data_IF_884816871771
#
_entry.id   IF_884816871771
#
_cell.length_a   1.000
_cell.length_b   1.000
_cell.length_c   1.000
_cell.angle_alpha   90.00
_cell.angle_beta   90.00
_cell.angle_gamma   90.00
#
_symmetry.space_group_name_H-M   'P 1'
#
loop_
_entity.id
_entity.type
_entity.pdbx_description
1 polymer ?
#
# COMPACT_ATOMS: atom_id res chain seq x y z
N UNK A 1 -50.30 10.07 -8.05
CA UNK A 1 -48.91 9.63 -7.31
C UNK A 1 -48.39 9.44 -8.24
N UNK A 2 -47.41 10.13 -8.51
CA UNK A 2 -46.20 9.61 -10.16
C UNK A 2 -45.54 8.65 -9.26
N UNK A 3 -45.63 7.01 -9.66
CA UNK A 3 -44.24 6.38 -8.97
C UNK A 3 -43.11 6.91 -9.56
N UNK A 4 -42.76 7.40 -8.61
CA UNK A 4 -40.82 7.50 -8.69
C UNK A 4 -40.24 6.23 -9.06
N UNK A 5 -40.83 5.46 -10.21
CA UNK A 5 -39.53 4.52 -10.35
C UNK A 5 -37.89 5.14 -10.93
N UNK A 6 -37.66 5.39 -9.60
CA UNK A 6 -35.65 5.43 -10.39
C UNK A 6 -34.80 4.15 -10.93
N UNK A 7 -34.16 4.69 -11.11
CA UNK A 7 -33.47 3.98 -12.49
C UNK A 7 -32.43 3.02 -11.29
N UNK A 8 -32.52 1.92 -11.46
CA UNK A 8 -31.77 0.91 -10.71
C UNK A 8 -30.20 0.92 -10.99
N UNK A 9 -29.43 0.87 -10.53
CA UNK A 9 -28.15 1.27 -11.12
C UNK A 9 -27.47 -0.07 -9.96
N UNK A 10 -26.41 -0.47 -10.63
CA UNK A 10 -25.60 -1.54 -9.98
C UNK A 10 -23.86 -1.73 -9.88
N UNK A 11 -23.51 -1.26 -8.81
CA UNK A 11 -22.12 -0.70 -8.91
C UNK A 11 -21.45 -2.56 -8.83
N UNK A 12 -20.62 -2.46 -9.32
CA UNK A 12 -20.28 -3.62 -9.50
C UNK A 12 -18.27 -3.51 -9.92
N UNK A 13 -17.35 -3.76 -8.30
CA UNK A 13 -16.42 -3.80 -8.42
C UNK A 13 -15.53 -5.54 -8.49
N UNK A 14 -14.63 -5.16 -9.80
CA UNK A 14 -13.59 -6.23 -9.95
C UNK A 14 -12.48 -6.00 -9.66
N UNK A 15 -12.10 -7.05 -8.08
CA UNK A 15 -10.95 -6.82 -7.36
C UNK A 15 -9.79 -8.05 -7.82
N UNK A 16 -8.58 -7.56 -8.83
CA UNK A 16 -8.31 -8.81 -9.55
C UNK A 16 -6.66 -8.07 -9.10
N UNK A 17 -5.42 -8.93 -8.93
CA UNK A 17 -4.30 -8.50 -9.25
C UNK A 17 -3.59 -9.85 -9.70
N UNK A 18 -2.59 -9.92 -11.03
CA UNK A 18 -2.13 -11.05 -11.16
C UNK A 18 -0.81 -11.61 -10.18
N UNK A 19 -0.80 -12.86 -10.37
CA UNK A 19 0.31 -13.25 -9.36
C UNK A 19 1.60 -12.80 -9.73
N UNK A 20 2.10 -11.98 -8.74
CA UNK A 20 3.11 -11.29 -8.58
C UNK A 20 4.48 -12.16 -7.93
N UNK A 21 3.83 -13.03 -6.56
CA UNK A 21 4.87 -14.03 -6.60
C UNK A 21 5.47 -15.30 -7.22
N UNK A 22 6.46 -15.07 -7.67
CA UNK A 22 7.17 -16.15 -7.85
C UNK A 22 7.04 -17.63 -7.24
N UNK A 23 6.44 -18.90 -8.04
CA UNK A 23 6.47 -19.96 -6.91
C UNK A 23 7.23 -20.62 -6.86
N UNK A 24 8.85 -20.17 -7.25
CA UNK A 24 9.50 -21.25 -7.00
C UNK A 24 10.50 -20.87 -6.51
N UNK A 25 10.93 -19.25 -6.19
CA UNK A 25 11.40 -18.74 -5.28
C UNK A 25 10.83 -18.10 -4.24
N UNK A 26 9.83 -18.04 -4.23
CA UNK A 26 8.72 -17.07 -3.21
C UNK A 26 8.81 -15.59 -3.24
N UNK A 27 9.44 -15.44 -3.70
CA UNK A 27 9.32 -13.89 -4.07
C UNK A 27 8.74 -12.84 -4.82
N UNK A 28 8.16 -11.80 -3.98
CA UNK A 28 7.15 -10.84 -4.98
C UNK A 28 8.21 -10.33 -6.10
N UNK A 29 7.77 -9.97 -6.64
CA UNK A 29 8.06 -8.99 -8.09
C UNK A 29 7.75 -7.90 -8.35
N UNK A 30 7.00 -7.53 -7.92
CA UNK A 30 5.82 -6.55 -8.24
C UNK A 30 5.14 -6.23 -6.37
N UNK A 31 4.80 -5.24 -5.87
CA UNK A 31 4.12 -4.90 -4.64
C UNK A 31 2.61 -4.46 -4.86
N UNK A 32 2.16 -4.55 -6.02
CA UNK A 32 0.64 -3.51 -6.28
C UNK A 32 -0.09 -4.63 -5.77
N UNK A 33 -0.21 -5.82 -4.87
CA UNK A 33 -0.89 -6.58 -4.30
C UNK A 33 -1.56 -5.91 -2.78
N UNK A 34 -0.52 -5.68 -2.25
CA UNK A 34 -0.66 -5.03 -1.06
C UNK A 34 -0.97 -3.26 -1.00
N UNK A 35 -0.27 -2.93 -1.78
CA UNK A 35 -0.37 -1.31 -2.42
C UNK A 35 -1.95 -1.18 -2.41
N UNK A 36 -2.61 -1.76 -3.18
CA UNK A 36 -3.76 -1.79 -3.46
C UNK A 36 -4.77 -1.90 -2.65
N UNK A 37 -4.20 -2.61 -1.65
CA UNK A 37 -5.06 -3.39 -0.52
C UNK A 37 -4.74 -2.11 0.54
N UNK A 38 -3.86 -1.63 0.99
CA UNK A 38 -3.54 -0.85 1.91
C UNK A 38 -4.34 0.50 1.24
N UNK A 39 -4.53 1.06 -0.08
CA UNK A 39 -5.15 1.85 -0.70
C UNK A 39 -6.91 1.58 -0.73
N UNK A 40 -6.93 1.77 -2.55
CA UNK A 40 -8.27 1.45 -2.82
C UNK A 40 -8.81 0.46 -2.33
N UNK A 41 -9.00 -0.87 -1.86
CA UNK A 41 -9.74 -1.41 -1.37
C UNK A 41 -9.78 -1.25 -0.08
N UNK A 42 -9.07 -0.79 0.66
CA UNK A 42 -9.44 -0.09 2.18
C UNK A 42 -10.44 1.06 1.80
N UNK A 43 -10.15 2.07 0.91
CA UNK A 43 -11.01 2.86 0.77
C UNK A 43 -12.32 2.56 0.40
N UNK A 44 -12.19 1.91 -0.71
CA UNK A 44 -13.80 1.03 -1.11
C UNK A 44 -14.72 0.61 0.09
N UNK A 45 -13.88 -0.29 0.87
CA UNK A 45 -14.88 -0.66 2.44
C UNK A 45 -15.77 0.38 2.80
N UNK A 46 -14.52 1.48 3.17
CA UNK A 46 -15.14 2.82 4.41
C UNK A 46 -16.17 3.54 3.51
N UNK A 47 -16.07 3.40 2.17
CA UNK A 47 -16.86 4.12 1.44
C UNK A 47 -18.72 3.58 1.74
N UNK A 48 -18.54 1.72 1.73
CA UNK A 48 -19.65 1.26 1.96
C UNK A 48 -20.16 1.77 3.43
N UNK A 49 -18.65 1.15 4.70
CA UNK A 49 -19.43 1.19 5.93
C UNK A 49 -19.87 2.71 5.84
N UNK A 50 -19.37 3.92 5.58
CA UNK A 50 -20.08 5.34 6.21
C UNK A 50 -20.99 5.74 5.79
N UNK A 51 -21.61 4.67 4.35
CA UNK A 51 -23.41 4.94 3.59
C UNK A 51 -24.01 3.67 4.20
N UNK A 52 -24.68 3.38 5.10
CA UNK A 52 -25.46 2.26 5.38
C UNK A 52 -26.13 1.41 4.40
N UNK A 53 -27.43 2.55 3.16
CA UNK A 53 -28.06 2.33 2.56
C UNK A 53 -26.95 1.99 1.42
N UNK A 54 -25.45 1.85 0.89
CA UNK A 54 -25.07 1.61 -0.27
C UNK A 54 -25.04 0.47 -0.26
N UNK A 55 -25.11 -0.40 -1.90
CA UNK A 55 -25.03 -1.04 -2.04
C UNK A 55 -24.51 -1.23 -3.07
N UNK A 56 -23.86 -2.84 -3.39
CA UNK A 56 -22.56 -2.86 -4.39
C UNK A 56 -22.23 -4.36 -4.40
N UNK A 57 -21.96 -5.05 -5.23
CA UNK A 57 -21.21 -6.14 -6.26
C UNK A 57 -19.78 -5.93 -5.96
N UNK A 58 -19.13 -6.94 -5.35
CA UNK A 58 -17.87 -7.10 -5.20
C UNK A 58 -17.27 -8.25 -5.33
N UNK A 59 -16.50 -8.21 -6.65
CA UNK A 59 -15.77 -9.75 -7.13
C UNK A 59 -14.12 -10.05 -6.78
N UNK A 60 -14.14 -10.79 -6.40
CA UNK A 60 -12.65 -11.26 -6.19
C UNK A 60 -11.93 -12.35 -6.76
N UNK A 61 -11.24 -11.84 -7.27
CA UNK A 61 -9.88 -13.03 -7.58
C UNK A 61 -9.33 -13.55 -6.67
N UNK A 62 -9.59 -15.67 -6.68
CA UNK A 62 -8.98 -15.95 -6.15
C UNK A 62 -7.41 -15.89 -5.35
N UNK A 63 -6.72 -15.37 -6.92
CA UNK A 63 -5.23 -15.08 -6.53
C UNK A 63 -5.04 -14.08 -5.91
N UNK A 64 -6.11 -13.23 -5.62
CA UNK A 64 -5.66 -11.79 -5.21
C UNK A 64 -5.50 -12.19 -3.68
N UNK A 65 -6.57 -12.84 -3.39
CA UNK A 65 -7.01 -13.32 -1.92
C UNK A 65 -5.76 -14.53 -1.47
N UNK A 66 -5.27 -14.90 -1.94
CA UNK A 66 -4.29 -15.98 -1.78
C UNK A 66 -2.91 -14.89 -1.38
N UNK A 67 -2.46 -14.11 -2.37
CA UNK A 67 -1.94 -13.26 -2.00
C UNK A 67 -1.86 -11.58 -0.92
N UNK A 68 -3.22 -11.97 -0.32
CA UNK A 68 -3.07 -10.74 0.27
C UNK A 68 -3.15 -11.55 1.80
N UNK A 69 -3.86 -12.55 1.77
CA UNK A 69 -3.51 -13.50 3.15
C UNK A 69 -1.69 -13.79 3.25
N UNK A 70 -1.02 -13.97 2.50
CA UNK A 70 0.33 -14.35 2.22
C UNK A 70 1.19 -13.00 3.05
N UNK A 71 0.80 -11.91 2.01
CA UNK A 71 1.18 -10.53 2.67
C UNK A 71 1.44 -10.16 4.25
N UNK A 72 -0.06 -10.80 4.33
CA UNK A 72 -0.42 -10.47 6.06
C UNK A 72 0.06 -11.43 7.21
N UNK A 73 0.21 -13.08 6.26
CA UNK A 73 1.34 -13.97 7.24
C UNK A 73 2.81 -13.09 7.42
N UNK A 74 3.15 -12.64 5.99
CA UNK A 74 4.67 -12.62 6.03
C UNK A 74 4.55 -11.35 7.16
N UNK A 75 4.19 -10.28 7.06
CA UNK A 75 3.50 -8.72 7.67
C UNK A 75 3.98 -9.60 9.27
N UNK A 76 2.98 -10.38 9.77
CA UNK A 76 2.93 -10.95 11.31
C UNK A 76 3.81 -11.59 11.62
N UNK A 77 4.44 -12.48 10.73
CA UNK A 77 5.79 -13.39 10.96
C UNK A 77 6.84 -11.91 11.07
N UNK A 78 7.12 -11.19 10.46
CA UNK A 78 8.20 -10.11 10.98
C UNK A 78 8.31 -9.86 12.15
N UNK A 79 6.63 -9.19 12.56
CA UNK A 79 6.54 -8.64 13.95
C UNK A 79 6.59 -9.39 15.09
N UNK A 80 6.79 -10.59 14.65
CA UNK A 80 6.07 -11.45 15.63
C UNK A 80 7.61 -12.46 15.81
N UNK A 81 8.02 -12.80 14.95
CA UNK A 81 8.92 -14.30 14.75
C UNK A 81 10.54 -13.57 14.21
N UNK A 82 10.07 -12.34 13.45
CA UNK A 82 11.68 -12.07 13.14
C UNK A 82 11.59 -12.28 11.49
N UNK A 83 10.51 -13.51 11.18
CA UNK A 83 10.92 -14.11 9.58
C UNK A 83 10.90 -13.37 8.79
N UNK A 84 11.76 -13.13 7.86
CA UNK A 84 11.99 -12.33 6.12
C UNK A 84 10.83 -11.92 5.72
N UNK A 85 10.68 -10.81 5.22
CA UNK A 85 9.66 -10.07 4.26
C UNK A 85 10.23 -10.73 2.85
N UNK A 86 9.49 -11.49 1.81
CA UNK A 86 9.36 -12.18 0.41
C UNK A 86 9.37 -10.76 -0.88
N UNK A 87 8.84 -9.88 -0.20
CA UNK A 87 8.15 -8.97 -1.39
C UNK A 87 9.75 -7.59 -0.59
N UNK A 88 10.46 -7.21 -2.00
CA UNK A 88 11.69 -6.31 -1.74
C UNK A 88 11.69 -4.71 -1.32
N UNK A 89 10.21 -4.47 -1.37
CA UNK A 89 10.11 -2.96 -1.31
C UNK A 89 9.38 -2.92 -0.28
N UNK A 90 8.38 -3.78 0.55
CA UNK A 90 8.32 -3.70 1.88
C UNK A 90 8.98 -4.44 2.76
N UNK A 91 10.19 -5.14 2.29
CA UNK A 91 11.37 -5.57 3.11
C UNK A 91 12.63 -4.22 3.36
N UNK A 92 12.61 -3.47 2.14
CA UNK A 92 13.52 -2.18 2.56
C UNK A 92 12.62 -1.53 3.60
N UNK A 93 11.35 -1.11 3.58
CA UNK A 93 10.95 -0.36 4.87
C UNK A 93 11.33 -0.52 6.02
N UNK A 94 12.17 -1.71 6.74
CA UNK A 94 12.09 -2.26 8.21
C UNK A 94 13.57 -2.73 7.86
N UNK A 95 14.29 -2.29 6.87
CA UNK A 95 15.93 -2.99 6.55
C UNK A 95 16.50 -2.01 7.52
N UNK A 96 17.51 -2.37 8.77
CA UNK A 96 17.74 -1.60 9.36
C UNK A 96 19.32 -0.73 8.77
N UNK A 97 19.64 -1.86 7.48
CA UNK A 97 20.72 -1.37 7.04
C UNK A 97 20.91 -1.33 5.48
N UNK A 98 20.45 0.07 4.78
CA UNK A 98 20.31 -0.15 3.02
C UNK A 98 21.23 -0.71 2.38
N UNK A 99 20.55 -1.21 0.83
CA UNK A 99 22.21 -1.65 -0.02
C UNK A 99 22.91 -1.15 -0.26
N UNK A 100 24.10 -1.45 0.22
CA UNK A 100 25.55 -0.62 0.07
C UNK A 100 26.30 -0.73 -1.14
N UNK A 101 25.40 -1.42 -2.26
CA UNK A 101 26.01 -1.18 -3.38
C UNK A 101 24.97 -0.44 -4.46
N UNK A 102 25.47 0.44 -5.37
CA UNK A 102 25.27 1.62 -6.10
C UNK A 102 23.70 1.06 -6.79
N UNK A 103 24.26 -0.14 -7.48
CA UNK A 103 23.01 -0.56 -8.41
C UNK A 103 21.91 -1.14 -8.03
N UNK A 104 21.60 -1.54 -6.59
CA UNK A 104 20.53 -2.00 -5.61
C UNK A 104 20.22 -0.87 -5.08
N UNK A 105 20.76 0.37 -4.73
CA UNK A 105 20.43 1.56 -4.26
C UNK A 105 19.30 2.51 -5.67
N UNK A 106 19.86 2.35 -6.89
CA UNK A 106 19.30 2.62 -8.07
C UNK A 106 17.77 1.65 -8.28
N UNK A 107 17.95 0.61 -8.14
CA UNK A 107 17.03 -0.28 -8.14
C UNK A 107 15.70 -0.01 -7.50
N UNK A 108 16.12 0.50 -6.00
CA UNK A 108 15.18 0.34 -5.08
C UNK A 108 14.61 2.29 -5.70
N UNK A 109 15.09 3.04 -5.60
CA UNK A 109 14.71 4.36 -6.26
C UNK A 109 13.65 3.86 -7.25
N UNK A 110 14.56 3.57 -8.15
CA UNK A 110 13.86 3.00 -9.48
C UNK A 110 11.91 2.94 -8.95
N UNK A 111 11.82 1.95 -8.43
CA UNK A 111 11.01 0.67 -7.72
C UNK A 111 9.88 2.26 -7.00
N UNK A 112 10.43 3.31 -6.25
CA UNK A 112 9.98 3.93 -5.59
C UNK A 112 9.25 5.34 -6.32
N UNK A 113 9.96 5.16 -7.72
CA UNK A 113 9.83 5.91 -8.51
C UNK A 113 8.14 5.56 -9.57
N UNK A 114 7.80 4.50 -8.79
CA UNK A 114 6.64 3.84 -9.84
C UNK A 114 5.50 4.68 -8.86
N UNK A 115 4.98 5.61 -9.13
CA UNK A 115 4.08 6.01 -8.24
C UNK A 115 3.34 7.20 -9.01
N UNK A 116 2.05 7.46 -9.02
CA UNK A 116 1.58 8.44 -9.75
C UNK A 116 2.29 10.04 -9.17
N UNK A 117 2.43 10.90 -9.93
CA UNK A 117 3.20 11.82 -9.56
C UNK A 117 2.05 12.72 -9.14
N UNK A 118 1.72 13.41 -9.88
CA UNK A 118 0.23 14.64 -9.36
C UNK A 118 -0.19 14.29 -8.44
N UNK A 119 -1.10 12.75 -8.52
CA UNK A 119 -1.96 12.22 -7.40
C UNK A 119 -1.43 11.83 -6.13
N UNK A 120 -0.51 11.63 -5.86
CA UNK A 120 0.01 11.19 -4.92
C UNK A 120 1.25 12.13 -4.20
N UNK A 121 2.28 12.14 -5.35
CA UNK A 121 3.73 12.93 -4.85
C UNK A 121 3.39 14.17 -4.46
N UNK A 122 2.75 15.29 -5.30
CA UNK A 122 2.79 16.49 -5.18
C UNK A 122 2.05 17.33 -4.07
N UNK A 123 0.84 16.33 -3.67
CA UNK A 123 0.02 16.50 -2.51
C UNK A 123 1.12 16.83 -1.32
N UNK A 124 2.36 16.18 -0.97
CA UNK A 124 2.86 16.27 0.05
C UNK A 124 4.41 17.00 0.06
N UNK A 125 4.62 18.54 0.01
CA UNK A 125 6.06 18.88 0.04
C UNK A 125 6.95 18.00 0.50
N UNK A 126 7.28 17.53 1.35
CA UNK A 126 8.52 16.77 1.72
C UNK A 126 8.60 15.49 0.95
N UNK A 127 7.44 14.75 0.33
CA UNK A 127 7.62 13.85 -0.15
C UNK A 127 8.26 14.23 -1.76
N UNK A 128 7.51 15.35 -2.34
CA UNK A 128 7.83 15.87 -3.41
C UNK A 128 9.39 16.54 -3.53
N UNK A 129 9.92 17.16 -2.49
CA UNK A 129 11.27 16.83 -3.04
C UNK A 129 12.07 15.95 -2.85
N UNK A 130 11.63 14.84 -2.01
CA UNK A 130 12.54 13.32 -2.12
C UNK A 130 12.25 13.38 -3.44
N UNK A 131 11.19 13.24 -4.45
CA UNK A 131 11.03 12.65 -5.46
C UNK A 131 11.89 13.41 -6.64
N UNK A 132 11.93 14.46 -6.60
CA UNK A 132 12.60 15.50 -7.57
C UNK A 132 14.55 15.57 -7.21
N UNK A 133 14.36 14.95 -5.89
CA UNK A 133 16.15 14.25 -5.84
C UNK A 133 16.24 13.33 -6.54
N UNK A 134 15.32 12.46 -6.06
CA UNK A 134 15.15 10.83 -6.80
C UNK A 134 15.31 10.59 -8.73
N UNK A 135 14.37 11.58 -9.07
CA UNK A 135 14.74 12.26 -10.23
C UNK A 135 16.29 12.46 -10.74
N UNK A 136 16.83 13.35 -10.26
CA UNK A 136 17.79 13.91 -10.25
C UNK A 136 19.40 12.66 -10.49
N UNK A 137 18.97 11.86 -9.11
CA UNK A 137 20.23 11.06 -9.05
C UNK A 137 19.78 9.62 -10.03
N UNK A 138 18.54 9.54 -10.71
CA UNK A 138 18.61 8.61 -11.94
C UNK A 138 18.90 9.01 -12.73
N UNK A 139 19.09 10.60 -12.84
CA UNK A 139 19.79 11.11 -14.33
C UNK A 139 21.44 10.94 -14.34
N UNK A 140 22.01 10.95 -13.08
CA UNK A 140 22.94 11.43 -13.37
C UNK A 140 24.03 10.47 -12.36
N UNK A 141 24.92 9.63 -12.67
CA UNK A 141 25.08 8.18 -11.59
C UNK A 141 26.61 8.57 -11.04
N UNK A 142 27.20 9.83 -11.14
CA UNK A 142 28.03 9.96 -10.41
C UNK A 142 27.59 11.09 -8.85
N UNK A 143 26.17 11.36 -9.20
CA UNK A 143 25.65 11.87 -8.13
C UNK A 143 25.25 10.71 -7.16
N UNK A 144 25.41 9.58 -7.29
CA UNK A 144 24.49 8.22 -6.32
C UNK A 144 25.43 8.87 -5.35
N UNK A 145 26.54 8.73 -5.22
CA UNK A 145 27.59 8.59 -4.33
C UNK A 145 26.86 9.42 -3.14
N UNK A 146 26.06 10.68 -3.19
CA UNK A 146 25.44 11.48 -2.23
C UNK A 146 24.09 10.96 -1.85
N UNK A 147 23.58 9.50 -2.34
CA UNK A 147 22.67 8.92 -1.89
C UNK A 147 22.85 7.93 -0.59
N UNK A 148 22.24 8.79 0.74
CA UNK A 148 22.25 8.82 2.13
C UNK A 148 21.62 7.53 2.27
N UNK A 149 21.93 6.88 3.39
CA UNK A 149 20.95 6.00 3.96
C UNK A 149 19.75 6.35 4.39
N UNK A 150 19.91 7.75 4.38
CA UNK A 150 18.55 8.49 5.23
C UNK A 150 17.70 9.01 4.24
N UNK A 151 18.06 9.44 3.26
CA UNK A 151 17.39 9.60 1.76
C UNK A 151 16.75 8.24 1.39
N UNK A 152 17.37 7.50 1.41
CA UNK A 152 16.38 6.24 0.65
C UNK A 152 15.33 5.64 1.98
N UNK A 153 15.93 5.67 2.93
CA UNK A 153 15.13 5.37 4.27
C UNK A 153 13.47 5.77 4.21
N UNK A 154 13.78 7.45 3.91
CA UNK A 154 12.98 8.49 4.02
C UNK A 154 12.08 8.37 2.46
N UNK A 155 12.37 8.03 1.17
CA UNK A 155 11.87 7.87 -0.29
C UNK A 155 10.76 6.31 0.19
N UNK A 156 11.31 5.81 0.72
CA UNK A 156 10.69 4.49 0.74
C UNK A 156 9.71 4.19 2.16
N UNK A 157 9.85 4.94 2.82
CA UNK A 157 8.97 4.93 3.81
C UNK A 157 7.75 6.46 3.29
N UNK A 158 8.18 7.36 2.58
CA UNK A 158 6.99 7.87 1.75
C UNK A 158 6.39 7.77 0.61
N UNK A 159 7.25 6.47 0.11
CA UNK A 159 6.28 5.86 -0.56
C UNK A 159 5.37 5.12 -0.41
N UNK A 160 5.30 4.45 0.19
CA UNK A 160 4.51 3.52 1.52
C UNK A 160 3.91 4.55 2.10
N UNK A 161 3.67 5.33 2.34
CA UNK A 161 2.72 6.71 3.08
C UNK A 161 2.09 7.11 1.82
N UNK A 162 2.69 7.29 1.25
CA UNK A 162 1.72 8.34 0.03
C UNK A 162 0.85 7.33 -0.73
N UNK A 163 0.77 5.79 -0.37
CA UNK A 163 -0.26 5.05 -1.08
C UNK A 163 -1.33 4.85 0.18
N UNK A 164 -1.14 4.69 1.07
CA UNK A 164 -2.12 4.60 2.67
C UNK A 164 -3.19 5.69 2.05
N UNK A 165 -4.81 4.72 2.09
CA UNK A 165 -6.04 4.90 1.92
C UNK A 165 -6.23 6.57 1.88
N UNK A 166 -7.19 7.33 1.43
CA UNK A 166 -7.46 8.68 1.94
C UNK A 166 -8.32 8.51 3.71
N UNK A 167 -9.47 7.84 3.93
CA UNK A 167 -10.12 7.45 4.61
C UNK A 167 -9.27 6.93 6.14
N UNK A 168 -8.10 6.07 5.93
CA UNK A 168 -7.22 5.88 6.81
C UNK A 168 -6.39 7.02 7.00
N UNK A 169 -6.12 8.03 6.06
CA UNK A 169 -5.03 8.97 6.86
C UNK A 169 -5.63 10.13 7.28
N UNK A 170 -6.76 10.14 6.89
CA UNK A 170 -7.93 11.04 8.02
C UNK A 170 -8.44 10.80 9.26
N UNK A 171 -8.10 9.72 9.70
CA UNK A 171 -8.73 8.91 11.48
C UNK A 171 -7.87 8.70 11.45
N UNK A 172 -6.53 8.22 11.09
CA UNK A 172 -5.18 7.71 11.76
C UNK A 172 -4.01 8.50 12.33
N UNK A 173 -3.71 9.04 13.61
CA UNK A 173 -2.99 9.82 14.36
C UNK A 173 -1.71 9.43 13.76
N UNK A 174 -0.91 8.63 13.80
CA UNK A 174 0.05 8.24 13.38
C UNK A 174 0.51 8.99 12.06
N UNK A 175 -0.24 8.51 10.98
CA UNK A 175 -0.37 8.98 9.62
C UNK A 175 -0.03 10.50 9.57
N UNK A 176 -0.43 11.34 10.46
CA UNK A 176 -0.56 12.68 10.62
C UNK A 176 0.07 13.09 10.99
N UNK A 177 1.16 12.43 12.55
CA UNK A 177 2.47 12.76 13.03
C UNK A 177 3.49 12.36 11.92
N UNK A 178 3.51 11.49 10.87
CA UNK A 178 4.12 11.34 9.89
C UNK A 178 4.15 12.72 8.96
N UNK A 179 3.13 12.51 8.46
CA UNK A 179 3.15 13.77 7.63
C UNK A 179 3.68 15.34 8.49
N UNK A 180 3.40 15.80 9.42
CA UNK A 180 3.71 16.76 10.05
C UNK A 180 5.46 16.62 9.97
N UNK A 181 6.27 15.33 10.55
CA UNK A 181 7.48 14.74 10.56
C UNK A 181 8.19 15.30 9.16
N UNK A 182 7.49 14.48 8.11
CA UNK A 182 7.75 15.00 6.70
C UNK A 182 9.27 14.40 6.74
N UNK A 183 10.41 13.91 7.18
CA UNK A 183 11.56 13.40 7.23
C UNK A 183 12.22 13.02 8.42
N UNK A 184 13.41 12.26 8.15
CA UNK A 184 14.30 12.00 9.36
C UNK A 184 13.58 10.89 10.19
N UNK A 185 12.56 9.58 9.81
CA UNK A 185 12.11 8.69 9.63
C UNK A 185 13.05 7.78 10.23
N UNK A 186 12.77 7.23 11.58
CA UNK A 186 13.21 6.54 12.17
C UNK A 186 13.41 5.02 12.12
N UNK A 187 14.40 4.01 12.34
CA UNK A 187 13.57 2.63 12.32
C UNK A 187 12.26 1.99 13.38
N UNK A 188 12.11 2.96 14.01
CA UNK A 188 10.94 2.78 14.68
C UNK A 188 9.78 3.12 13.87
N UNK A 189 9.84 4.31 13.13
CA UNK A 189 8.39 5.05 13.04
C UNK A 189 8.61 4.30 11.53
N UNK A 190 9.00 3.38 11.13
CA UNK A 190 9.73 2.57 9.46
C UNK A 190 8.64 1.10 10.19
N UNK A 191 9.21 1.03 11.39
CA UNK A 191 8.30 -0.40 12.10
C UNK A 191 7.01 -0.04 11.96
N UNK A 192 6.34 0.91 12.50
CA UNK A 192 5.48 1.34 13.25
C UNK A 192 4.67 1.45 11.95
N UNK A 193 5.01 2.31 10.79
CA UNK A 193 4.33 2.25 9.10
C UNK A 193 4.04 0.70 9.16
N UNK A 194 4.94 -0.18 8.87
CA UNK A 194 4.50 -1.94 8.62
C UNK A 194 3.50 -2.01 9.67
N UNK A 195 3.38 -2.05 10.61
CA UNK A 195 2.37 -2.48 11.60
C UNK A 195 0.91 -1.57 11.53
N UNK A 196 0.92 -0.63 11.24
CA UNK A 196 -0.38 -0.01 10.04
C UNK A 196 -0.86 -0.80 8.92
N UNK A 197 0.13 -1.37 8.06
CA UNK A 197 0.38 -1.41 6.26
C UNK A 197 -0.18 -3.21 6.85
N UNK A 198 0.18 -4.07 7.94
CA UNK A 198 -0.40 -5.18 8.85
C UNK A 198 -1.53 -5.49 9.03
N UNK A 199 -2.40 -4.14 10.39
CA UNK A 199 -3.34 -4.29 10.83
C UNK A 199 -4.26 -3.65 9.21
N UNK A 200 -4.21 -2.88 8.37
CA UNK A 200 -4.82 -2.67 6.77
C UNK A 200 -5.05 -4.39 6.14
N UNK A 201 -4.12 -4.76 6.32
CA UNK A 201 -4.18 -6.28 5.77
C UNK A 201 -4.78 -7.33 5.99
N UNK A 202 -4.69 -7.43 7.38
CA UNK A 202 -5.36 -8.11 8.01
C UNK A 202 -7.19 -8.16 8.42
N UNK A 203 -7.29 -6.98 8.34
CA UNK A 203 -8.63 -6.41 8.49
C UNK A 203 -9.13 -6.44 7.66
N UNK A 204 -8.83 -5.88 6.08
CA UNK A 204 -9.10 -5.84 4.75
C UNK A 204 -10.69 -6.82 4.54
N UNK A 205 -10.22 -8.31 4.37
CA UNK A 205 -11.59 -9.08 4.39
C UNK A 205 -12.05 -9.24 5.27
N UNK A 206 -12.07 -9.38 6.37
CA UNK A 206 -12.53 -9.40 7.92
C UNK A 206 -14.22 -7.90 6.71
N UNK A 207 -13.56 -6.51 7.04
CA UNK A 207 -14.19 -6.04 6.63
C UNK A 207 -15.34 -5.88 5.40
N UNK A 208 -14.88 -6.69 4.13
CA UNK A 208 -15.81 -7.17 3.31
C UNK A 208 -16.72 -7.96 3.94
N UNK A 209 -16.26 -9.43 4.69
CA UNK A 209 -17.28 -10.25 5.34
C UNK A 209 -18.72 -9.31 5.77
N UNK A 210 -18.10 -8.90 6.79
CA UNK A 210 -19.45 -7.91 7.57
C UNK A 210 -20.21 -7.02 6.68
N UNK A 211 -19.38 -6.38 5.73
CA UNK A 211 -20.19 -5.28 4.92
C UNK A 211 -21.36 -6.47 3.66
N UNK A 212 -21.13 -8.01 3.86
CA UNK A 212 -21.69 -8.47 2.83
C UNK A 212 -23.03 -9.54 4.14
N UNK A 213 -22.36 -9.44 4.93
CA UNK A 213 -23.66 -10.33 6.49
C UNK A 213 -24.67 -9.45 7.40
N UNK A 214 -24.13 -7.94 6.85
CA UNK A 214 -24.99 -6.60 6.71
C UNK A 214 -25.96 -6.45 5.55
N UNK A 215 -25.86 -7.20 4.11
CA UNK A 215 -26.23 -7.17 3.01
C UNK A 215 -25.79 -5.82 2.11
N UNK A 216 -24.74 -5.27 2.42
CA UNK A 216 -24.51 -3.97 1.28
C UNK A 216 -23.54 -4.21 0.76
N UNK A 217 -23.31 -5.67 0.58
CA UNK A 217 -22.11 -6.33 -0.47
C UNK A 217 -22.84 -7.42 -1.16
N UNK A 218 -22.53 -7.33 -1.98
CA UNK A 218 -22.92 -9.10 -2.46
C UNK A 218 -21.37 -9.50 -3.23
N UNK A 219 -20.87 -10.66 -2.59
CA UNK A 219 -19.81 -11.40 -2.90
C UNK A 219 -19.94 -11.85 -3.85
N UNK A 220 -18.65 -11.54 -5.01
CA UNK A 220 -18.67 -12.84 -6.10
C UNK A 220 -16.92 -13.35 -6.39
N UNK A 221 -17.05 -14.13 -6.75
CA UNK A 221 -15.47 -14.43 -7.53
C UNK A 221 -15.31 -15.10 -9.03
N UNK A 222 -14.06 -14.53 -9.49
CA UNK A 222 -13.94 -14.50 -10.69
C UNK A 222 -13.42 -16.42 -10.74
N UNK A 223 -13.09 -16.96 -12.34
CA UNK A 223 -12.50 -17.88 -12.14
C UNK A 223 -10.99 -17.93 -12.04
#
# INVERSE_FOLDING_TARGET
MSAKTGLRVILCWHMHQPQYCDLVSGEYKLPWAYLHAIKDYADMAAHLEAVPDARAVINFAPVLLEQLDDYAAQVSGFLRDHKAIRDPLLAALVEPVLPPHSELRVALIDKCMRVNRERIVERFPAYQRLFELAEHFLQHDTDLLYVSDQFLSDLVFWYHLGWIAETVRRSDLRIQRWQEQGNNFSLHDRRELLVLIGELLSGLIDRYAELADRGQVELAVSP
#
